data_IF_551713318891
#
_entry.id   IF_551713318891
#
_cell.length_a   1.000
_cell.length_b   1.000
_cell.length_c   1.000
_cell.angle_alpha   90.00
_cell.angle_beta   90.00
_cell.angle_gamma   90.00
#
_symmetry.space_group_name_H-M   'P 1'
#
loop_
_entity.id
_entity.type
_entity.pdbx_description
1 polymer ?
#
# COMPACT_ATOMS: atom_id res chain seq x y z
N UNK A 1 59.61 3.21 -31.95
CA UNK A 1 58.78 3.09 -30.24
C UNK A 1 57.68 4.50 -31.09
N UNK A 2 56.62 3.31 -31.24
CA UNK A 2 55.56 4.66 -31.65
C UNK A 2 54.81 4.72 -29.99
N UNK A 3 54.92 5.92 -29.68
CA UNK A 3 53.74 6.50 -28.32
C UNK A 3 52.46 6.59 -28.76
N UNK A 4 51.96 5.76 -27.55
CA UNK A 4 50.37 6.04 -27.48
C UNK A 4 50.03 7.07 -27.13
N UNK A 5 49.62 7.93 -28.03
CA UNK A 5 48.50 9.34 -27.33
C UNK A 5 47.60 8.90 -26.37
N UNK A 6 47.47 9.06 -25.31
CA UNK A 6 45.95 8.93 -24.39
C UNK A 6 45.64 9.90 -24.57
N UNK A 7 44.82 9.88 -25.41
CA UNK A 7 43.20 11.11 -25.49
C UNK A 7 42.97 11.32 -23.93
N UNK A 8 42.91 12.40 -23.47
CA UNK A 8 42.50 12.78 -21.96
C UNK A 8 40.75 12.28 -21.90
N UNK A 9 40.15 11.38 -21.81
CA UNK A 9 38.83 10.59 -21.49
C UNK A 9 38.33 11.41 -20.27
N UNK A 10 38.76 12.09 -19.93
CA UNK A 10 38.47 13.47 -18.52
C UNK A 10 37.32 14.39 -18.79
N UNK A 11 37.52 15.61 -19.84
CA UNK A 11 36.24 16.21 -20.55
C UNK A 11 35.22 15.95 -20.95
N UNK A 12 35.48 14.84 -21.17
CA UNK A 12 33.68 13.89 -21.99
C UNK A 12 33.05 13.34 -20.70
N UNK A 13 33.53 13.14 -19.61
CA UNK A 13 32.93 12.04 -18.76
C UNK A 13 32.18 13.43 -17.67
N UNK A 14 32.95 14.83 -17.43
CA UNK A 14 32.43 15.93 -17.12
C UNK A 14 30.94 16.88 -18.08
N UNK A 15 31.52 16.54 -19.54
CA UNK A 15 30.29 17.20 -20.21
C UNK A 15 29.26 16.31 -20.00
N UNK A 16 29.50 14.72 -19.95
CA UNK A 16 28.39 13.77 -19.96
C UNK A 16 27.66 13.84 -18.94
N UNK A 17 28.23 14.16 -17.11
CA UNK A 17 28.07 14.19 -15.83
C UNK A 17 27.08 15.64 -15.86
N UNK A 18 27.12 17.01 -16.00
CA UNK A 18 26.70 18.00 -16.66
C UNK A 18 25.10 17.62 -17.12
N UNK A 19 25.11 17.38 -18.21
CA UNK A 19 24.18 17.19 -19.27
C UNK A 19 23.30 15.88 -18.34
N UNK A 20 23.38 15.06 -17.97
CA UNK A 20 22.69 13.41 -17.18
C UNK A 20 22.02 14.67 -16.10
N UNK A 21 22.86 15.47 -15.10
CA UNK A 21 22.32 16.50 -13.88
C UNK A 21 21.12 17.29 -14.02
N UNK A 22 21.80 17.90 -15.48
CA UNK A 22 20.23 19.15 -15.61
C UNK A 22 19.47 18.05 -16.31
N UNK A 23 19.32 17.04 -17.15
CA UNK A 23 17.95 16.24 -17.60
C UNK A 23 17.25 15.91 -16.16
N UNK A 24 18.33 15.21 -15.36
CA UNK A 24 17.14 15.07 -13.83
C UNK A 24 16.46 16.13 -13.51
N UNK A 25 17.44 17.28 -13.22
CA UNK A 25 16.82 18.34 -12.55
C UNK A 25 15.45 19.15 -13.55
N UNK A 26 15.08 18.45 -14.95
CA UNK A 26 14.31 19.52 -15.48
C UNK A 26 13.29 17.95 -15.44
N UNK A 27 13.44 16.99 -15.16
CA UNK A 27 12.36 16.00 -15.79
C UNK A 27 11.47 15.26 -13.54
N UNK A 28 12.58 16.00 -12.57
CA UNK A 28 12.58 15.60 -11.79
C UNK A 28 12.59 16.88 -10.49
N UNK A 29 11.65 18.10 -10.89
CA UNK A 29 11.58 19.50 -10.47
C UNK A 29 11.36 19.03 -8.63
N UNK A 30 10.64 18.23 -8.66
CA UNK A 30 9.85 17.95 -7.08
C UNK A 30 10.62 17.00 -5.97
N UNK A 31 11.66 16.60 -6.58
CA UNK A 31 12.60 15.84 -5.94
C UNK A 31 13.61 16.74 -5.68
N UNK A 32 14.04 17.37 -6.70
CA UNK A 32 15.20 19.03 -5.99
C UNK A 32 14.45 19.55 -4.68
N UNK A 33 13.05 19.86 -4.63
CA UNK A 33 12.11 20.87 -3.67
C UNK A 33 11.97 20.21 -2.71
N UNK A 34 11.54 18.43 -2.48
CA UNK A 34 11.66 17.77 -1.97
C UNK A 34 12.41 16.93 -1.66
N UNK A 35 13.58 16.67 -1.08
CA UNK A 35 14.94 15.84 -1.51
C UNK A 35 14.57 14.07 -0.50
N UNK A 36 14.87 12.93 -0.92
CA UNK A 36 14.48 11.36 -0.08
C UNK A 36 15.34 11.92 1.04
N UNK A 37 14.39 11.43 2.21
CA UNK A 37 15.32 11.45 3.63
C UNK A 37 16.09 10.40 4.03
N UNK A 38 15.67 8.73 2.85
CA UNK A 38 16.13 7.84 3.33
C UNK A 38 16.59 7.53 1.43
N UNK A 39 17.53 5.93 1.37
CA UNK A 39 17.47 5.18 0.69
C UNK A 39 15.91 4.87 -0.04
N UNK A 40 15.19 3.87 0.71
CA UNK A 40 13.94 3.85 0.83
C UNK A 40 12.95 5.12 0.23
N UNK A 41 13.10 6.11 0.36
CA UNK A 41 12.46 7.49 -0.35
C UNK A 41 13.05 7.33 -1.72
N UNK A 42 13.78 7.43 -1.66
CA UNK A 42 14.80 7.85 -2.97
C UNK A 42 14.59 6.51 -4.14
N UNK A 43 14.15 5.34 -3.68
CA UNK A 43 14.07 4.05 -4.29
C UNK A 43 11.97 4.40 -4.72
N UNK A 44 11.55 4.68 -3.85
CA UNK A 44 10.17 4.70 -3.85
C UNK A 44 9.91 6.21 -4.59
N UNK A 45 10.76 7.26 -4.70
CA UNK A 45 10.77 8.28 -5.90
C UNK A 45 11.29 7.88 -7.07
N UNK A 46 11.78 7.18 -7.50
CA UNK A 46 12.47 6.97 -8.70
C UNK A 46 12.05 5.39 -9.58
N UNK A 47 11.26 5.14 -8.62
CA UNK A 47 11.00 3.11 -8.78
C UNK A 47 9.79 3.02 -8.63
N UNK A 48 9.40 1.66 -8.70
CA UNK A 48 8.31 0.95 -8.61
C UNK A 48 8.08 1.38 -7.00
N UNK A 49 7.19 1.56 -5.84
CA UNK A 49 7.13 1.91 -4.40
C UNK A 49 6.91 0.05 -4.06
N UNK A 50 6.01 -0.29 -4.87
CA UNK A 50 5.79 -2.02 -4.71
C UNK A 50 7.38 -2.92 -4.40
N UNK A 51 8.25 -2.53 -5.38
CA UNK A 51 9.42 -3.10 -5.52
C UNK A 51 10.18 -2.49 -4.32
N UNK A 52 10.02 -1.30 -4.11
CA UNK A 52 10.96 -0.41 -3.40
C UNK A 52 10.83 -1.22 -1.97
N UNK A 53 9.34 -1.65 -1.37
CA UNK A 53 9.29 -1.99 -0.23
C UNK A 53 9.70 -3.53 -0.09
N UNK A 54 8.81 -4.02 -1.40
CA UNK A 54 9.56 -6.04 -1.30
C UNK A 54 10.81 -5.94 -0.89
N UNK A 55 11.99 -4.76 -1.62
CA UNK A 55 13.56 -4.92 -1.20
C UNK A 55 13.57 -5.05 0.54
N UNK A 56 13.29 -4.11 0.80
CA UNK A 56 13.11 -3.79 2.21
C UNK A 56 12.86 -4.93 3.06
N UNK A 57 11.53 -5.04 2.92
CA UNK A 57 11.00 -6.40 3.61
C UNK A 57 11.99 -7.73 3.56
N UNK A 58 12.72 -7.91 2.45
CA UNK A 58 13.28 -9.03 1.75
C UNK A 58 14.57 -9.12 2.90
N UNK A 59 15.09 -7.73 3.01
CA UNK A 59 16.21 -7.59 3.47
C UNK A 59 15.96 -7.56 5.09
N UNK A 60 14.92 -7.35 5.58
CA UNK A 60 14.48 -7.40 7.04
C UNK A 60 14.55 -8.88 7.19
N UNK A 61 14.07 -9.89 6.78
CA UNK A 61 13.62 -11.04 6.81
C UNK A 61 15.11 -11.81 6.62
N UNK A 62 16.15 -11.48 5.72
CA UNK A 62 17.41 -11.89 5.95
C UNK A 62 18.07 -11.32 7.27
N UNK A 63 18.10 -10.50 7.64
CA UNK A 63 18.08 -10.23 9.04
C UNK A 63 17.29 -10.82 10.15
N UNK A 64 16.21 -11.43 9.78
CA UNK A 64 15.50 -12.33 11.05
C UNK A 64 14.66 -10.72 11.72
N UNK A 65 14.55 -9.83 10.74
CA UNK A 65 13.20 -8.60 11.61
C UNK A 65 12.34 -8.86 10.44
N UNK A 66 11.21 -8.72 11.61
CA UNK A 66 9.80 -8.68 10.91
C UNK A 66 9.59 -6.67 10.51
N UNK A 67 8.64 -7.24 9.53
CA UNK A 67 7.99 -5.48 9.36
C UNK A 67 7.19 -5.40 10.53
N UNK A 68 7.64 -3.78 10.51
CA UNK A 68 7.12 -2.91 12.05
C UNK A 68 5.75 -2.82 11.70
N UNK A 69 4.64 -2.97 12.89
CA UNK A 69 3.91 -2.22 12.39
C UNK A 69 3.93 -1.04 13.10
N UNK A 70 3.83 0.02 12.61
CA UNK A 70 3.85 1.25 13.41
C UNK A 70 2.46 1.47 14.05
N UNK A 71 3.52 2.06 15.57
CA UNK A 71 2.03 2.36 16.46
C UNK A 71 1.16 3.45 16.70
N UNK A 72 0.22 3.48 15.30
CA UNK A 72 -0.76 4.30 15.03
C UNK A 72 -1.87 3.37 15.07
N UNK A 73 -2.48 4.25 15.47
CA UNK A 73 -4.55 3.74 15.76
C UNK A 73 -5.00 3.40 13.94
N UNK A 74 -5.37 2.18 13.87
CA UNK A 74 -6.27 2.05 12.57
C UNK A 74 -7.31 2.77 11.83
N UNK A 75 -7.60 3.66 12.61
CA UNK A 75 -8.71 4.77 11.74
C UNK A 75 -7.90 6.13 12.66
N UNK A 76 -8.80 6.77 11.66
CA UNK A 76 -8.32 8.46 12.09
C UNK A 76 -9.46 9.02 13.11
N UNK A 77 -8.20 9.68 13.66
CA UNK A 77 -9.27 10.79 14.32
C UNK A 77 -10.22 11.78 13.66
N UNK A 78 -11.24 11.44 13.93
CA UNK A 78 -12.64 12.62 13.35
C UNK A 78 -12.51 13.87 13.22
N UNK A 79 -12.19 14.54 14.36
CA UNK A 79 -12.03 15.91 14.76
C UNK A 79 -10.84 16.47 14.10
N UNK A 80 -10.02 15.90 13.99
CA UNK A 80 -8.64 16.20 12.64
C UNK A 80 -8.72 16.10 11.32
N UNK A 81 -9.28 14.81 10.81
CA UNK A 81 -9.95 13.98 9.47
C UNK A 81 -11.28 13.70 9.66
N UNK A 82 -12.07 14.73 9.65
CA UNK A 82 -13.29 14.55 9.11
C UNK A 82 -13.75 13.81 7.97
N UNK A 83 -12.25 13.62 7.20
CA UNK A 83 -12.74 13.84 5.74
C UNK A 83 -12.90 14.96 4.81
N UNK A 84 -12.66 15.15 3.32
CA UNK A 84 -13.23 16.05 2.60
C UNK A 84 -13.34 15.91 1.39
N UNK A 85 -13.80 16.25 0.57
CA UNK A 85 -14.66 16.07 -1.01
C UNK A 85 -14.58 17.05 -1.50
N UNK A 86 -14.07 16.78 -2.88
CA UNK A 86 -13.94 17.97 -4.01
C UNK A 86 -15.24 18.27 -4.46
N UNK A 87 -15.79 19.19 -4.19
CA UNK A 87 -16.98 19.97 -4.46
C UNK A 87 -17.53 19.71 -5.91
N UNK A 88 -16.50 19.96 -6.93
CA UNK A 88 -16.62 19.62 -8.23
C UNK A 88 -16.86 18.27 -9.10
N UNK A 89 -16.80 17.75 -7.75
CA UNK A 89 -16.82 15.80 -8.31
C UNK A 89 -18.39 15.83 -7.95
N UNK A 90 -19.55 15.22 -9.15
CA UNK A 90 -20.91 14.87 -8.49
C UNK A 90 -21.20 13.06 -9.01
N UNK A 91 -22.66 12.72 -9.05
CA UNK A 91 -22.85 11.37 -9.27
C UNK A 91 -22.62 11.93 -10.64
N UNK A 92 -23.11 13.14 -11.72
CA UNK A 92 -23.53 12.88 -12.24
C UNK A 92 -22.49 13.23 -13.50
N UNK A 93 -20.85 13.58 -13.32
CA UNK A 93 -19.73 13.82 -13.67
C UNK A 93 -18.68 12.54 -13.20
N UNK A 94 -18.94 11.46 -12.86
CA UNK A 94 -17.83 10.39 -12.38
C UNK A 94 -17.43 9.89 -13.89
N UNK A 95 -18.00 9.88 -14.75
CA UNK A 95 -17.52 9.57 -16.10
C UNK A 95 -16.21 10.51 -16.61
N UNK A 96 -16.52 11.32 -16.44
CA UNK A 96 -15.42 12.63 -16.63
C UNK A 96 -14.76 12.64 -15.82
N UNK A 97 -14.73 12.47 -14.26
CA UNK A 97 -13.68 12.16 -13.86
C UNK A 97 -12.78 11.16 -12.76
N UNK A 98 -13.90 10.71 -11.56
CA UNK A 98 -13.30 9.49 -11.00
C UNK A 98 -13.17 8.12 -11.60
N UNK A 99 -13.93 8.05 -13.08
CA UNK A 99 -13.69 6.83 -13.62
C UNK A 99 -12.71 7.22 -14.71
N UNK A 100 -11.93 8.55 -15.14
CA UNK A 100 -10.95 8.49 -16.52
C UNK A 100 -9.47 8.09 -15.24
N UNK A 101 -8.66 7.53 -15.62
CA UNK A 101 -7.75 6.98 -15.19
C UNK A 101 -6.82 8.77 -14.99
N UNK A 102 -6.93 9.15 -16.47
CA UNK A 102 -5.92 10.01 -16.53
C UNK A 102 -6.78 11.27 -15.67
N UNK A 103 -7.59 11.55 -15.36
CA UNK A 103 -8.22 11.98 -14.23
C UNK A 103 -7.82 12.17 -12.80
N UNK A 104 -7.49 10.61 -12.16
CA UNK A 104 -6.95 10.88 -11.01
C UNK A 104 -5.50 11.14 -11.05
N UNK A 105 -5.01 10.93 -11.79
CA UNK A 105 -3.45 10.83 -12.37
C UNK A 105 -2.68 11.96 -12.55
N UNK A 106 -3.72 12.84 -12.81
CA UNK A 106 -3.51 14.35 -12.97
C UNK A 106 -3.45 14.86 -11.51
N UNK A 107 -4.64 14.53 -10.51
CA UNK A 107 -4.84 14.93 -9.36
C UNK A 107 -3.65 14.20 -8.18
N UNK A 108 -3.18 13.18 -8.38
CA UNK A 108 -2.34 12.13 -7.87
C UNK A 108 -1.42 12.84 -7.54
N UNK A 109 -1.03 13.07 -5.49
CA UNK A 109 0.70 14.36 -5.50
C UNK A 109 1.29 13.29 -5.97
N UNK A 110 2.74 14.33 -6.65
CA UNK A 110 3.98 13.55 -6.64
C UNK A 110 4.40 12.69 -5.36
N UNK A 111 5.24 11.43 -5.69
CA UNK A 111 5.74 10.75 -4.58
C UNK A 111 6.65 11.53 -3.53
N UNK A 112 7.24 12.70 -3.84
CA UNK A 112 8.32 13.40 -3.05
C UNK A 112 7.51 14.19 -1.85
N UNK A 113 6.23 14.98 -2.91
CA UNK A 113 5.67 15.78 -1.92
C UNK A 113 4.37 14.54 -0.60
N UNK A 114 4.31 13.24 -1.22
CA UNK A 114 3.66 12.89 -0.67
C UNK A 114 4.83 12.12 0.68
N UNK A 115 5.88 11.69 0.78
CA UNK A 115 6.83 11.44 1.64
C UNK A 115 7.14 12.71 2.35
N UNK A 116 7.51 13.49 1.69
CA UNK A 116 7.86 14.88 2.70
C UNK A 116 6.26 15.31 3.42
N UNK A 117 5.26 15.28 3.12
CA UNK A 117 4.16 15.32 4.39
C UNK A 117 4.10 14.32 4.79
N UNK A 118 4.22 13.00 4.68
CA UNK A 118 4.13 11.89 5.55
C UNK A 118 5.49 11.90 7.36
N UNK A 119 6.48 12.72 6.39
CA UNK A 119 7.28 13.00 7.25
C UNK A 119 7.10 14.42 8.24
N UNK A 120 6.82 15.14 8.24
CA UNK A 120 6.30 16.35 8.13
C UNK A 120 5.68 15.79 9.53
N UNK A 121 4.15 15.50 9.05
CA UNK A 121 2.94 15.08 9.88
C UNK A 121 3.77 14.00 10.99
N UNK A 122 4.54 12.69 10.96
CA UNK A 122 4.60 11.97 11.19
C UNK A 122 5.70 12.51 12.55
N UNK A 123 6.70 13.41 12.38
CA UNK A 123 7.70 14.43 13.13
C UNK A 123 6.38 14.71 14.11
N UNK A 124 5.13 15.27 14.26
CA UNK A 124 4.63 16.12 14.97
C UNK A 124 3.29 14.95 15.94
N UNK A 125 2.93 14.26 14.89
CA UNK A 125 2.22 13.38 15.49
C UNK A 125 2.45 11.99 16.28
N UNK A 126 3.52 11.09 15.70
CA UNK A 126 3.76 10.48 16.06
C UNK A 126 5.82 10.16 15.73
N UNK A 127 6.27 10.86 16.92
CA UNK A 127 7.92 11.20 16.94
C UNK A 127 8.76 9.92 16.89
N UNK A 128 8.45 9.05 17.99
CA UNK A 128 9.01 7.64 17.60
C UNK A 128 8.67 6.63 16.96
N UNK A 129 7.68 7.01 15.85
CA UNK A 129 7.64 6.24 14.83
C UNK A 129 8.69 6.27 13.16
N UNK A 130 9.30 5.30 12.80
CA UNK A 130 9.97 5.91 11.57
C UNK A 130 8.96 6.05 10.49
N UNK A 131 8.70 7.01 9.65
CA UNK A 131 7.92 7.66 8.50
C UNK A 131 8.34 6.48 7.54
N UNK A 132 9.07 6.09 7.17
CA UNK A 132 9.21 4.68 6.41
C UNK A 132 8.25 3.33 6.84
N UNK A 133 8.10 3.50 8.17
CA UNK A 133 6.77 2.51 8.19
C UNK A 133 5.23 2.91 7.83
N UNK A 134 5.28 4.06 7.58
CA UNK A 134 3.56 4.92 7.61
C UNK A 134 3.73 5.00 5.93
N UNK A 135 2.09 5.34 5.62
CA UNK A 135 1.62 5.70 4.68
C UNK A 135 0.94 7.29 4.87
N UNK A 136 0.73 8.11 4.14
CA UNK A 136 0.04 9.27 3.97
C UNK A 136 -1.72 8.64 3.13
N UNK A 137 -2.28 8.97 3.88
CA UNK A 137 -3.42 8.38 3.01
C UNK A 137 -4.41 9.22 3.38
N UNK A 138 -5.35 9.05 2.33
CA UNK A 138 -6.37 9.89 2.28
C UNK A 138 -7.57 8.99 2.74
N UNK A 139 -8.39 9.98 3.39
CA UNK A 139 -9.61 9.35 4.49
C UNK A 139 -10.66 9.08 3.28
N UNK A 140 -10.95 10.22 2.51
CA UNK A 140 -12.17 9.80 1.48
C UNK A 140 -10.71 9.93 0.05
N UNK A 141 -10.22 8.88 -0.57
CA UNK A 141 -9.29 8.96 -1.77
C UNK A 141 -9.94 9.81 -2.91
N UNK A 142 -8.70 10.33 -3.71
CA UNK A 142 -9.25 11.00 -5.11
C UNK A 142 -10.38 10.16 -5.94
N UNK A 143 -9.95 8.64 -6.01
CA UNK A 143 -11.02 7.45 -6.76
C UNK A 143 -12.25 7.99 -6.04
N UNK A 144 -12.42 8.34 -5.30
CA UNK A 144 -13.94 8.30 -5.03
C UNK A 144 -14.29 9.54 -4.71
N UNK A 145 -13.93 10.88 -5.05
CA UNK A 145 -13.80 12.50 -5.16
C UNK A 145 -13.42 13.37 -3.97
N UNK A 146 -12.18 12.39 -3.62
CA UNK A 146 -11.71 12.95 -2.15
C UNK A 146 -11.06 14.47 -2.53
N UNK A 147 -10.45 15.34 -1.82
CA UNK A 147 -9.49 16.42 -2.07
C UNK A 147 -8.06 16.45 -1.65
N UNK A 148 -7.55 16.54 -2.65
CA UNK A 148 -6.17 15.34 -2.75
C UNK A 148 -5.18 15.87 -1.75
N UNK A 149 -5.13 17.12 -1.24
CA UNK A 149 -4.25 18.02 -0.57
C UNK A 149 -5.06 18.62 0.74
N UNK A 150 -6.20 18.58 0.75
CA UNK A 150 -6.97 19.04 2.41
C UNK A 150 -6.77 18.33 3.50
N UNK A 151 -6.35 19.41 4.57
CA UNK A 151 -5.39 18.66 5.84
C UNK A 151 -6.92 17.66 6.68
N UNK A 152 -7.82 18.31 6.11
CA UNK A 152 -9.42 17.49 6.83
C UNK A 152 -9.03 16.09 6.51
N UNK A 153 -8.82 15.45 5.11
CA UNK A 153 -8.48 14.51 4.59
C UNK A 153 -7.49 13.59 4.33
N UNK A 154 -5.96 14.08 4.92
CA UNK A 154 -5.10 13.43 5.19
C UNK A 154 -4.56 12.99 6.84
N UNK A 155 -4.62 11.95 6.62
CA UNK A 155 -3.69 10.57 7.84
C UNK A 155 -2.54 9.80 7.79
N UNK A 156 -2.25 9.81 8.87
CA UNK A 156 -1.13 8.54 8.66
C UNK A 156 -1.75 7.31 9.26
N UNK A 157 -1.44 6.27 8.40
CA UNK A 157 -1.90 5.13 8.36
C UNK A 157 -0.37 3.83 8.34
N UNK A 158 -0.69 2.51 8.96
CA UNK A 158 0.48 1.36 8.99
C UNK A 158 0.43 1.15 7.68
N UNK A 159 2.20 0.69 7.14
CA UNK A 159 1.86 -0.19 6.07
C UNK A 159 1.96 -1.56 6.37
N UNK A 160 1.82 -1.67 7.79
CA UNK A 160 1.72 -3.57 8.09
C UNK A 160 0.60 -3.00 9.13
N UNK A 161 0.42 -4.99 9.38
CA UNK A 161 -0.76 -5.18 10.53
C UNK A 161 -2.17 -5.57 9.90
N UNK A 162 -2.84 -5.92 10.34
CA UNK A 162 -4.47 -6.08 9.94
C UNK A 162 -4.98 -4.97 9.21
N UNK A 163 -5.23 -4.09 9.48
CA UNK A 163 -6.03 -2.90 9.16
C UNK A 163 -4.45 -1.98 8.50
N UNK A 164 -3.96 -2.22 7.55
CA UNK A 164 -2.65 -1.93 6.72
C UNK A 164 -3.34 -0.97 5.61
N UNK A 165 -2.72 0.21 5.14
CA UNK A 165 -3.01 1.02 3.79
C UNK A 165 -3.04 -0.24 2.66
N UNK A 166 -2.38 -1.19 2.13
CA UNK A 166 -2.63 -2.11 0.75
C UNK A 166 -4.29 -2.36 1.27
N UNK A 167 -4.68 -3.05 2.14
CA UNK A 167 -5.96 -3.01 2.38
C UNK A 167 -7.11 -1.97 2.00
N UNK A 168 -6.68 -0.80 2.26
CA UNK A 168 -7.59 0.19 2.05
C UNK A 168 -7.19 0.52 0.89
N UNK A 169 -6.42 0.56 0.30
CA UNK A 169 -5.95 0.69 -1.23
C UNK A 169 -6.64 -0.21 -1.62
N UNK A 170 -7.34 -1.26 -1.67
CA UNK A 170 -7.60 -2.89 -1.81
C UNK A 170 -9.33 -2.20 -1.95
N UNK A 171 -9.74 -2.08 -0.89
CA UNK A 171 -11.40 -1.16 -1.10
C UNK A 171 -11.69 -0.08 -1.69
N UNK A 172 -10.63 0.82 -1.94
CA UNK A 172 -10.69 1.90 -2.42
C UNK A 172 -11.15 1.79 -4.09
N UNK A 173 -10.08 0.75 -4.41
CA UNK A 173 -10.40 -0.09 -5.45
C UNK A 173 -11.23 -0.59 -6.03
N UNK A 174 -12.50 -1.59 -5.43
CA UNK A 174 -12.88 -1.49 -5.42
C UNK A 174 -14.43 -1.03 -5.14
N UNK A 175 -14.74 -0.28 -4.43
CA UNK A 175 -15.37 0.92 -4.62
C UNK A 175 -15.74 1.74 -5.35
N UNK A 176 -14.41 2.06 -6.46
CA UNK A 176 -14.52 2.96 -7.40
C UNK A 176 -14.97 2.09 -8.51
N UNK A 177 -14.57 0.95 -8.24
CA UNK A 177 -15.04 0.33 -9.57
C UNK A 177 -16.63 0.07 -9.25
N UNK A 178 -17.37 -0.37 -8.53
CA UNK A 178 -18.85 -0.27 -8.01
C UNK A 178 -19.34 1.02 -8.46
N UNK A 179 -18.73 2.65 -7.94
CA UNK A 179 -19.55 3.30 -8.73
C UNK A 179 -19.46 3.95 -10.18
N UNK A 180 -18.06 2.91 -10.79
CA UNK A 180 -18.21 3.57 -12.27
C UNK A 180 -19.05 2.43 -12.69
N UNK A 181 -19.26 1.20 -12.48
CA UNK A 181 -20.32 0.55 -12.75
C UNK A 181 -21.65 0.73 -12.70
N UNK A 182 -21.70 1.65 -11.90
CA UNK A 182 -23.35 2.70 -11.55
C UNK A 182 -23.87 1.56 -10.98
N UNK A 183 -22.50 0.21 -9.74
CA UNK A 183 -23.47 -0.70 -8.67
C UNK A 183 -23.64 0.26 -7.74
N UNK A 184 -22.88 1.23 -7.39
CA UNK A 184 -22.89 1.93 -5.73
C UNK A 184 -23.09 3.15 -6.17
N UNK A 185 -23.44 3.95 -5.25
CA UNK A 185 -23.66 5.68 -5.91
C UNK A 185 -22.38 6.25 -5.30
N UNK A 186 -22.06 7.25 -5.58
CA UNK A 186 -20.52 7.67 -4.83
C UNK A 186 -20.95 8.55 -3.47
N UNK A 187 -21.97 8.64 -3.43
CA UNK A 187 -22.29 9.35 -1.70
C UNK A 187 -22.02 8.10 -0.66
N UNK A 188 -22.33 6.91 -0.78
CA UNK A 188 -22.69 5.83 -0.51
C UNK A 188 -21.14 5.22 -0.60
N UNK A 189 -20.62 4.87 -1.42
CA UNK A 189 -18.66 4.88 -1.40
C UNK A 189 -18.13 5.66 -0.53
N UNK A 190 -18.30 7.01 -0.45
CA UNK A 190 -18.20 8.50 0.11
C UNK A 190 -18.07 7.96 2.19
N UNK A 191 -19.42 7.86 2.14
CA UNK A 191 -19.77 7.24 3.32
C UNK A 191 -19.27 6.34 4.11
N UNK A 192 -19.44 5.42 3.44
CA UNK A 192 -18.47 3.96 3.56
C UNK A 192 -16.99 4.03 4.19
N UNK A 193 -16.41 4.62 3.49
CA UNK A 193 -15.03 5.43 3.82
C UNK A 193 -14.57 6.28 4.61
N UNK A 194 -15.77 7.28 4.74
CA UNK A 194 -15.66 7.99 5.44
C UNK A 194 -15.39 7.59 7.01
N UNK A 195 -16.61 6.97 7.46
CA UNK A 195 -17.29 6.67 8.62
C UNK A 195 -16.27 5.41 9.12
N UNK A 196 -15.85 4.22 8.56
CA UNK A 196 -15.44 3.25 8.97
C UNK A 196 -15.08 2.28 7.87
N UNK A 197 -13.51 2.65 7.49
CA UNK A 197 -12.72 2.04 6.13
C UNK A 197 -13.17 0.09 6.62
N UNK A 198 -12.76 0.25 7.97
CA UNK A 198 -12.24 -0.81 8.49
C UNK A 198 -13.34 -2.11 8.24
N UNK A 199 -15.03 -1.77 8.58
CA UNK A 199 -16.01 -2.52 8.52
C UNK A 199 -16.40 -2.13 7.14
N UNK A 200 -16.43 -1.34 6.56
CA UNK A 200 -16.38 -1.08 4.90
C UNK A 200 -16.05 -2.40 4.30
N UNK A 201 -14.35 -2.78 4.49
CA UNK A 201 -13.15 -3.92 4.17
C UNK A 201 -13.72 -4.73 4.06
N UNK A 202 -14.58 -5.32 5.57
CA UNK A 202 -14.73 -6.48 5.81
C UNK A 202 -16.20 -7.10 5.23
N UNK A 203 -17.08 -6.03 5.02
CA UNK A 203 -18.50 -6.34 4.33
C UNK A 203 -17.99 -6.50 2.59
N UNK A 204 -17.07 -5.51 1.95
CA UNK A 204 -17.43 -5.37 0.74
C UNK A 204 -16.45 -6.04 0.05
N UNK A 205 -14.84 -6.49 1.07
CA UNK A 205 -14.14 -7.28 0.06
C UNK A 205 -14.53 -8.91 0.14
N UNK A 206 -15.24 -9.51 0.09
CA UNK A 206 -15.90 -10.69 -0.31
C UNK A 206 -14.70 -11.39 -1.69
N UNK A 207 -14.81 -12.78 -1.81
CA UNK A 207 -14.71 -13.05 -2.91
C UNK A 207 -15.54 -13.26 -4.10
N UNK A 208 -16.47 -12.89 -4.12
CA UNK A 208 -17.53 -12.81 -5.22
C UNK A 208 -17.58 -11.24 -5.98
N UNK A 209 -17.52 -9.97 -4.69
CA UNK A 209 -16.98 -9.43 -4.87
C UNK A 209 -15.70 -8.67 -5.69
N UNK A 210 -14.60 -9.19 -5.10
CA UNK A 210 -13.29 -9.33 -6.14
C UNK A 210 -12.89 -10.32 -7.00
N UNK A 211 -14.23 -11.41 -7.37
CA UNK A 211 -14.29 -12.21 -9.06
C UNK A 211 -15.06 -11.34 -9.94
N UNK A 212 -16.19 -10.69 -9.61
CA UNK A 212 -16.69 -9.94 -10.46
C UNK A 212 -16.23 -8.58 -10.88
N UNK A 213 -15.00 -7.92 -10.37
CA UNK A 213 -14.37 -6.90 -10.43
C UNK A 213 -13.20 -7.20 -10.87
N UNK A 214 -12.64 -9.09 -11.18
CA UNK A 214 -10.98 -8.64 -11.13
C UNK A 214 -10.48 -7.75 -10.45
N UNK A 215 -10.18 -8.37 -9.12
CA UNK A 215 -9.37 -7.96 -8.46
C UNK A 215 -8.63 -9.20 -8.04
N UNK A 216 -7.54 -8.92 -7.05
CA UNK A 216 -6.30 -10.01 -5.99
C UNK A 216 -7.32 -10.71 -5.43
N UNK A 217 -7.16 -12.06 -5.22
CA UNK A 217 -8.35 -12.99 -4.08
C UNK A 217 -7.21 -13.24 -3.18
N UNK A 218 -6.19 -11.94 -2.72
CA UNK A 218 -5.26 -12.10 -1.67
C UNK A 218 -5.71 -10.68 -0.90
N UNK A 219 -6.42 -10.04 -1.34
CA UNK A 219 -7.80 -8.74 -0.43
C UNK A 219 -8.64 -9.35 -0.02
N UNK A 220 -9.17 -10.41 -0.35
CA UNK A 220 -10.43 -11.00 0.63
C UNK A 220 -10.03 -10.50 1.94
N UNK A 221 -11.21 -10.18 2.51
CA UNK A 221 -11.49 -10.00 3.68
C UNK A 221 -11.52 -11.64 4.36
N UNK A 222 -11.22 -12.11 5.78
CA UNK A 222 -11.18 -13.11 6.12
C UNK A 222 -12.59 -13.47 6.69
N UNK A 223 -13.00 -14.81 6.65
CA UNK A 223 -14.65 -15.24 6.64
C UNK A 223 -14.81 -14.68 8.09
N UNK A 224 -15.84 -14.00 8.25
CA UNK A 224 -16.37 -14.11 9.55
C UNK A 224 -17.26 -15.29 9.74
N UNK A 225 -15.97 -15.68 11.18
CA UNK A 225 -16.82 -17.38 11.80
C UNK A 225 -17.91 -16.44 12.18
N UNK A 226 -19.18 -16.47 12.30
CA UNK A 226 -20.44 -16.27 12.16
C UNK A 226 -20.13 -17.09 14.18
N UNK A 227 -20.26 -15.93 14.80
CA UNK A 227 -20.45 -15.99 16.47
C UNK A 227 -21.88 -16.62 16.84
N UNK A 228 -22.17 -17.31 16.29
CA UNK A 228 -23.41 -18.51 16.96
C UNK A 228 -22.95 -19.22 17.92
N UNK A 229 -23.01 -19.18 19.39
CA UNK A 229 -22.49 -20.16 20.18
C UNK A 229 -23.73 -21.07 19.82
N UNK A 230 -23.86 -22.44 18.94
CA UNK A 230 -23.76 -23.12 19.02
C UNK A 230 -23.46 -23.90 20.38
N UNK A 231 -23.99 -24.71 21.31
CA UNK A 231 -23.47 -25.34 21.98
C UNK A 231 -22.59 -26.86 21.15
N UNK A 232 -21.34 -26.51 21.57
CA UNK A 232 -20.73 -28.53 20.93
C UNK A 232 -21.07 -29.23 21.97
N UNK A 233 -21.97 -29.99 21.61
CA UNK A 233 -22.15 -31.60 22.32
C UNK A 233 -21.32 -32.00 21.60
N UNK A 234 -19.67 -32.38 22.49
CA UNK A 234 -18.66 -33.20 22.46
C UNK A 234 -19.52 -34.54 22.21
N UNK A 235 -19.63 -35.68 21.58
CA UNK A 235 -19.87 -37.08 21.59
C UNK A 235 -18.53 -37.64 23.27
N UNK A 236 -19.31 -37.95 24.37
CA UNK A 236 -18.60 -38.54 25.31
C UNK A 236 -18.14 -39.82 25.00
N UNK A 237 -17.04 -39.67 24.56
CA UNK A 237 -15.47 -41.43 24.03
C UNK A 237 -15.40 -41.35 25.31
N UNK A 238 -15.63 -41.95 25.88
CA UNK A 238 -15.50 -43.10 27.25
C UNK A 238 -13.58 -43.59 27.01
N UNK A 239 -12.44 -42.45 27.43
CA UNK A 239 -11.63 -43.57 27.27
C UNK A 239 -10.78 -43.82 28.34
N UNK A 240 -11.08 -45.63 28.39
CA UNK A 240 -10.67 -46.50 29.53
C UNK A 240 -9.26 -46.88 29.32
N UNK A 241 -8.49 -46.01 29.41
CA UNK A 241 -6.71 -46.54 29.45
C UNK A 241 -5.93 -45.55 29.43
N UNK A 242 -4.87 -45.06 29.84
CA UNK A 242 -3.54 -44.47 30.05
C UNK A 242 -3.40 -43.92 28.59
N UNK A 243 -3.50 -42.70 27.97
CA UNK A 243 -2.90 -41.88 26.74
C UNK A 243 -1.37 -41.72 26.91
N UNK A 244 -0.56 -42.84 26.04
CA UNK A 244 0.38 -42.70 25.62
C UNK A 244 0.73 -41.52 24.66
N UNK A 245 1.40 -40.72 24.83
CA UNK A 245 1.26 -39.58 23.77
C UNK A 245 2.94 -40.12 22.80
N UNK A 246 2.75 -40.91 22.09
CA UNK A 246 3.87 -41.29 20.72
C UNK A 246 4.35 -40.25 19.98
N UNK A 247 4.95 -38.80 20.59
CA UNK A 247 5.64 -38.14 19.42
C UNK A 247 6.89 -38.53 18.62
N UNK A 248 6.62 -39.54 17.38
CA UNK A 248 7.88 -40.04 17.03
C UNK A 248 8.14 -38.66 15.97
N UNK A 249 9.22 -38.16 16.25
CA UNK A 249 9.94 -36.87 15.41
C UNK A 249 10.40 -37.53 14.39
N UNK A 250 10.07 -37.81 12.93
CA UNK A 250 10.67 -38.59 11.77
C UNK A 250 11.82 -37.57 11.35
N UNK A 251 13.49 -37.22 11.07
CA UNK A 251 13.95 -36.11 11.14
C UNK A 251 14.60 -36.78 9.14
N UNK A 252 13.69 -36.63 8.25
CA UNK A 252 13.84 -36.50 6.95
C UNK A 252 13.22 -35.39 6.15
N UNK A 253 14.24 -34.73 5.89
CA UNK A 253 14.80 -33.44 4.69
C UNK A 253 14.49 -34.08 3.53
N UNK A 254 13.09 -33.78 2.83
CA UNK A 254 12.93 -34.08 1.75
C UNK A 254 13.18 -33.00 0.48
N UNK A 255 14.35 -32.07 -0.31
CA UNK A 255 14.15 -31.18 -0.86
C UNK A 255 13.66 -31.43 -1.82
N UNK A 256 13.04 -29.69 -2.29
CA UNK A 256 12.18 -30.44 -3.75
C UNK A 256 12.65 -29.72 -4.33
N UNK A 257 12.62 -29.80 -5.94
CA UNK A 257 13.74 -29.20 -6.93
C UNK A 257 12.59 -28.46 -7.62
N UNK A 258 13.33 -27.67 -7.94
CA UNK A 258 12.72 -26.47 -9.27
C UNK A 258 13.09 -26.51 -10.49
N UNK A 259 11.45 -27.08 -11.31
CA UNK A 259 11.69 -27.67 -12.55
C UNK A 259 12.34 -26.50 -13.69
N UNK A 260 13.04 -26.50 -14.34
CA UNK A 260 13.56 -26.12 -16.20
C UNK A 260 12.28 -25.45 -16.80
N UNK A 261 12.86 -24.04 -17.07
CA UNK A 261 12.13 -23.68 -17.47
C UNK A 261 12.59 -24.25 -19.55
N UNK A 262 11.39 -24.55 -20.05
CA UNK A 262 11.10 -24.96 -20.98
C UNK A 262 11.65 -23.76 -22.28
N UNK A 263 12.95 -24.50 -22.72
CA UNK A 263 13.49 -23.96 -24.33
C UNK A 263 12.87 -25.13 -25.47
N UNK A 264 12.27 -25.03 -26.08
CA UNK A 264 11.39 -25.37 -27.29
C UNK A 264 11.55 -27.20 -27.31
#
# INVERSE_FOLDING_TARGET
>A
MAGRRMIPRLPVLIVGGVILAGVFVASHPDMIDNPPGTTREACDQLLNSDYCRAAVAFNDLRQNRLPQVAAVPPLPNERRTPGSFDPAITQDNIAATICDPKFISARTPPPSWTAAMTRRMAAVLYPDQNPDNLALDQLVPIALGGAPQDQRNLWLQSWAGEANSEKKNGLETLLNRMVCSGQLKLAAAQQAVATDWIDAYRRAMTPENLARYNLPQRWASAPQIEQQPQPMTLPAREIDGPVVLQAEISPETQSYEVPPIPVN
#
